data_IF_835744421726
#
_entry.id   IF_835744421726
#
_cell.length_a   1.000
_cell.length_b   1.000
_cell.length_c   1.000
_cell.angle_alpha   90.00
_cell.angle_beta   90.00
_cell.angle_gamma   90.00
#
_symmetry.space_group_name_H-M   'P 1'
#
loop_
_entity.id
_entity.type
_entity.pdbx_description
1 polymer ?
#
# COMPACT_ATOMS: atom_id res chain seq x y z
N UNK A 1 36.24 -13.68 1.91
CA UNK A 1 35.44 -15.07 1.66
C UNK A 1 34.33 -15.37 2.16
N UNK A 2 33.62 -14.21 3.25
CA UNK A 2 33.23 -14.19 4.28
C UNK A 2 31.86 -13.45 3.51
N UNK A 3 32.12 -12.02 2.85
CA UNK A 3 31.15 -10.69 2.64
C UNK A 3 30.84 -11.72 1.08
N UNK A 4 31.09 -12.40 0.61
CA UNK A 4 30.67 -12.46 -0.57
C UNK A 4 29.10 -13.59 -0.49
N UNK A 5 29.75 -14.68 0.56
CA UNK A 5 28.52 -15.66 1.07
C UNK A 5 27.70 -15.14 1.48
N UNK A 6 27.77 -13.74 2.35
CA UNK A 6 26.96 -13.44 3.23
C UNK A 6 25.79 -12.56 2.16
N UNK A 7 25.90 -11.56 1.08
CA UNK A 7 25.57 -11.24 0.10
C UNK A 7 24.54 -12.22 -0.95
N UNK A 8 24.73 -13.28 -1.22
CA UNK A 8 23.98 -14.23 -1.56
C UNK A 8 23.10 -14.90 -0.95
N UNK A 9 23.33 -15.57 0.58
CA UNK A 9 22.40 -15.61 1.18
C UNK A 9 21.37 -14.38 2.00
N UNK A 10 21.53 -13.11 1.64
CA UNK A 10 20.94 -12.62 1.60
C UNK A 10 19.49 -12.17 0.60
N UNK A 11 20.38 -12.82 -0.97
CA UNK A 11 20.00 -12.56 -1.88
C UNK A 11 18.59 -13.62 -2.06
N UNK A 12 18.97 -14.61 -1.53
CA UNK A 12 17.69 -15.83 -1.88
C UNK A 12 16.67 -16.03 -0.44
N UNK A 13 17.45 -15.36 0.94
CA UNK A 13 16.17 -14.80 1.74
C UNK A 13 15.37 -14.03 1.31
N UNK A 14 15.92 -12.86 0.60
CA UNK A 14 14.37 -12.06 -0.13
C UNK A 14 13.84 -12.43 -1.03
N UNK A 15 14.35 -13.62 -2.03
CA UNK A 15 13.72 -14.31 -2.98
C UNK A 15 12.85 -14.67 -2.28
N UNK A 16 13.09 -15.57 -1.32
CA UNK A 16 12.25 -16.49 -0.83
C UNK A 16 11.34 -15.62 -0.03
N UNK A 17 11.40 -14.45 0.86
CA UNK A 17 10.50 -13.48 1.88
C UNK A 17 9.29 -12.90 0.62
N UNK A 18 9.83 -12.47 -0.64
CA UNK A 18 8.90 -11.86 -1.89
C UNK A 18 8.32 -13.01 -2.47
N UNK A 19 8.77 -14.31 -2.80
CA UNK A 19 7.72 -15.08 -3.74
C UNK A 19 6.83 -15.80 -2.19
N UNK A 20 6.66 -16.12 -1.16
CA UNK A 20 6.18 -15.93 0.19
C UNK A 20 5.24 -14.68 0.48
N UNK A 21 5.56 -13.81 0.54
CA UNK A 21 4.31 -12.78 0.44
C UNK A 21 3.62 -12.57 -1.08
N UNK A 22 4.21 -13.02 -2.26
CA UNK A 22 3.45 -13.16 -3.27
C UNK A 22 2.58 -13.86 -3.57
N UNK A 23 2.62 -15.18 -2.74
CA UNK A 23 1.60 -16.29 -2.10
C UNK A 23 0.56 -16.05 -1.85
N UNK A 24 0.72 -15.43 -0.89
CA UNK A 24 -0.54 -15.10 -0.25
C UNK A 24 -1.68 -14.38 -0.23
N UNK A 25 -1.79 -13.15 -1.22
CA UNK A 25 -2.70 -12.39 -1.77
C UNK A 25 -2.57 -13.25 -2.99
N UNK A 26 -1.86 -14.11 -3.89
CA UNK A 26 -2.77 -14.84 -5.44
C UNK A 26 -3.27 -16.67 -4.48
N UNK A 27 -3.11 -16.97 -3.37
CA UNK A 27 -4.28 -17.94 -3.16
C UNK A 27 -5.40 -17.50 -2.29
N UNK A 28 -5.47 -15.76 -1.96
CA UNK A 28 -6.59 -15.90 -1.58
C UNK A 28 -7.54 -15.38 -2.82
N UNK A 29 -6.88 -14.67 -3.08
CA UNK A 29 -7.92 -13.84 -4.97
C UNK A 29 -7.65 -15.33 -5.74
N UNK A 30 -6.98 -16.78 -5.96
CA UNK A 30 -7.93 -17.92 -5.91
C UNK A 30 -9.18 -18.28 -5.56
N UNK A 31 -8.56 -18.41 -4.30
CA UNK A 31 -9.86 -18.83 -3.21
C UNK A 31 -10.93 -18.42 -3.40
N UNK A 32 -11.25 -16.73 -3.54
CA UNK A 32 -12.49 -16.41 -3.52
C UNK A 32 -13.12 -16.24 -5.01
N UNK A 33 -12.39 -16.50 -6.35
CA UNK A 33 -12.86 -17.22 -7.06
C UNK A 33 -13.23 -18.25 -7.21
N UNK A 34 -12.60 -19.38 -6.98
CA UNK A 34 -13.18 -20.42 -7.16
C UNK A 34 -14.28 -20.79 -6.54
N UNK A 35 -14.47 -19.85 -5.18
CA UNK A 35 -16.24 -19.60 -4.41
C UNK A 35 -16.81 -18.99 -5.25
N UNK A 36 -17.02 -17.98 -5.88
CA UNK A 36 -17.81 -17.43 -6.73
C UNK A 36 -18.23 -18.14 -7.63
N UNK A 37 -17.23 -18.88 -8.54
CA UNK A 37 -17.51 -19.57 -9.73
C UNK A 37 -18.46 -20.72 -9.15
N UNK A 38 -18.09 -21.62 -8.14
CA UNK A 38 -18.93 -22.80 -8.00
C UNK A 38 -20.60 -22.13 -7.33
N UNK A 39 -20.32 -21.17 -6.81
CA UNK A 39 -21.36 -20.45 -6.44
C UNK A 39 -23.01 -19.98 -7.96
N UNK A 40 -21.84 -19.57 -8.97
CA UNK A 40 -22.93 -19.06 -9.88
C UNK A 40 -23.54 -20.30 -10.78
N UNK A 41 -22.04 -21.54 -10.48
CA UNK A 41 -22.71 -22.57 -11.45
C UNK A 41 -23.80 -22.80 -10.56
N UNK A 42 -23.86 -23.14 -9.07
CA UNK A 42 -24.92 -23.88 -8.38
C UNK A 42 -26.33 -23.10 -8.59
N UNK A 43 -26.70 -21.53 -8.74
CA UNK A 43 -26.82 -20.80 -9.18
C UNK A 43 -27.37 -21.27 -10.73
N UNK A 44 -26.97 -21.18 -11.71
CA UNK A 44 -27.18 -21.25 -12.74
C UNK A 44 -27.90 -23.03 -13.19
N UNK A 45 -27.36 -24.06 -12.38
CA UNK A 45 -28.07 -25.24 -12.83
C UNK A 45 -29.07 -25.62 -12.05
N UNK A 46 -29.54 -24.45 -10.52
CA UNK A 46 -31.37 -24.13 -10.20
C UNK A 46 -32.29 -23.84 -10.43
N UNK A 47 -31.67 -22.53 -11.46
CA UNK A 47 -32.45 -21.71 -12.55
C UNK A 47 -33.10 -22.95 -13.90
N UNK A 48 -32.28 -23.75 -14.24
CA UNK A 48 -32.79 -24.74 -14.86
C UNK A 48 -33.55 -25.76 -14.76
N UNK A 49 -33.33 -26.41 -13.58
CA UNK A 49 -34.16 -27.30 -12.74
C UNK A 49 -35.42 -26.64 -12.65
N UNK A 50 -35.98 -25.87 -12.76
CA UNK A 50 -37.50 -24.96 -12.18
C UNK A 50 -37.99 -25.17 -10.62
N UNK A 51 -36.46 -25.33 -10.17
CA UNK A 51 -36.53 -25.10 -8.53
C UNK A 51 -37.04 -23.63 -8.62
N UNK A 52 -37.93 -22.88 -7.68
CA UNK A 52 -38.26 -21.82 -7.67
C UNK A 52 -36.82 -20.87 -6.69
N UNK A 53 -36.32 -20.10 -7.66
CA UNK A 53 -34.89 -19.28 -7.68
C UNK A 53 -35.27 -18.33 -6.22
N UNK A 54 -36.66 -17.90 -5.34
CA UNK A 54 -36.34 -16.97 -4.95
C UNK A 54 -35.93 -16.85 -3.32
N UNK A 55 -34.70 -17.71 -2.84
CA UNK A 55 -34.87 -17.51 -1.38
C UNK A 55 -33.19 -17.51 -1.53
N UNK A 56 -31.62 -17.23 -2.87
CA UNK A 56 -31.12 -17.28 -2.91
C UNK A 56 -30.49 -16.06 -2.98
N UNK A 57 -30.69 -14.61 -2.48
CA UNK A 57 -30.03 -13.57 -2.86
C UNK A 57 -28.99 -13.59 -1.69
N UNK A 58 -27.73 -14.33 -1.54
CA UNK A 58 -26.47 -13.76 -0.89
C UNK A 58 -25.60 -12.99 -1.72
N UNK A 59 -26.44 -11.48 -2.39
CA UNK A 59 -25.55 -10.72 -2.68
C UNK A 59 -24.33 -10.20 -2.16
N UNK A 60 -24.77 -9.60 -0.87
CA UNK A 60 -23.55 -9.34 0.11
C UNK A 60 -22.19 -10.59 0.26
N UNK A 61 -22.75 -11.67 -0.40
CA UNK A 61 -21.44 -12.76 -0.28
C UNK A 61 -20.38 -12.67 -1.52
N UNK A 62 -21.31 -12.18 -2.65
CA UNK A 62 -20.46 -12.26 -3.99
C UNK A 62 -19.81 -10.73 -3.79
N UNK A 63 -20.35 -9.75 -3.37
CA UNK A 63 -20.26 -8.55 -2.93
C UNK A 63 -18.69 -8.82 -2.27
N UNK A 64 -18.71 -9.21 -0.88
CA UNK A 64 -17.59 -9.46 0.14
C UNK A 64 -16.51 -10.44 -0.71
N UNK A 65 -16.89 -11.38 -1.65
CA UNK A 65 -15.66 -11.94 -2.59
C UNK A 65 -14.90 -11.10 -3.37
N UNK A 66 -15.57 -10.40 -4.20
CA UNK A 66 -15.34 -9.86 -4.95
C UNK A 66 -14.63 -8.23 -4.38
N UNK A 67 -15.03 -7.67 -3.12
CA UNK A 67 -14.34 -6.49 -2.51
C UNK A 67 -12.78 -7.41 -2.11
N UNK A 68 -12.85 -8.66 -1.31
CA UNK A 68 -11.41 -8.97 -0.72
C UNK A 68 -10.52 -9.36 -2.45
N UNK A 69 -10.96 -9.61 -3.07
CA UNK A 69 -10.19 -10.10 -4.67
C UNK A 69 -9.68 -8.38 -4.58
N UNK A 70 -10.30 -7.44 -5.11
CA UNK A 70 -9.92 -6.49 -5.24
C UNK A 70 -8.83 -5.63 -4.49
N UNK A 71 -9.16 -6.02 -3.04
CA UNK A 71 -7.86 -5.74 -2.05
C UNK A 71 -7.13 -5.98 -2.33
N UNK A 72 -6.94 -7.52 -2.54
CA UNK A 72 -5.72 -8.62 -2.72
C UNK A 72 -4.72 -8.15 -4.02
N UNK A 73 -5.65 -7.93 -4.61
CA UNK A 73 -5.00 -7.40 -6.20
C UNK A 73 -4.52 -5.93 -6.08
N UNK A 74 -4.96 -5.24 -5.35
CA UNK A 74 -4.35 -3.84 -4.85
C UNK A 74 -3.48 -4.43 -3.94
N UNK A 75 -3.20 -5.22 -3.04
CA UNK A 75 -1.97 -5.67 -1.72
C UNK A 75 -0.71 -5.92 -3.24
N UNK A 76 -1.20 -7.02 -3.73
CA UNK A 76 -0.26 -7.54 -5.09
C UNK A 76 0.71 -6.60 -5.72
N UNK A 77 -0.10 -5.20 -6.63
CA UNK A 77 0.29 -4.20 -7.21
C UNK A 77 1.57 -3.72 -6.23
N UNK A 78 1.10 -3.25 -5.36
CA UNK A 78 2.07 -2.54 -4.26
C UNK A 78 3.60 -3.14 -3.82
N UNK A 79 3.11 -4.71 -3.89
CA UNK A 79 4.31 -5.85 -3.36
C UNK A 79 5.29 -5.91 -4.89
N UNK A 80 4.62 -5.69 -6.07
CA UNK A 80 5.38 -5.81 -7.20
C UNK A 80 6.05 -3.88 -7.36
N UNK A 81 5.25 -2.97 -6.87
CA UNK A 81 6.18 -1.88 -7.06
C UNK A 81 7.33 -1.69 -6.01
N UNK A 82 6.99 -2.25 -5.18
CA UNK A 82 8.22 -1.66 -3.78
C UNK A 82 9.20 -2.91 -4.76
N UNK A 83 9.00 -3.99 -5.06
CA UNK A 83 10.13 -4.87 -5.89
C UNK A 83 10.62 -4.16 -6.90
N UNK A 84 10.17 -3.75 -7.47
CA UNK A 84 10.63 -2.60 -8.59
C UNK A 84 11.05 -1.64 -8.50
N UNK A 85 11.13 -1.17 -7.13
CA UNK A 85 11.55 0.05 -7.01
C UNK A 85 12.86 -0.53 -5.98
N UNK A 86 12.76 -1.55 -5.01
CA UNK A 86 13.78 -1.93 -4.34
C UNK A 86 15.24 -2.24 -5.52
N UNK A 87 14.70 -2.92 -6.74
CA UNK A 87 15.38 -3.57 -8.10
C UNK A 87 16.10 -2.21 -8.54
N UNK A 88 15.80 -1.12 -8.56
CA UNK A 88 16.07 0.17 -9.50
C UNK A 88 17.25 0.74 -7.89
N UNK A 89 17.30 0.62 -6.82
CA UNK A 89 17.84 1.13 -5.20
C UNK A 89 19.34 0.24 -6.01
N UNK A 90 19.09 -1.26 -5.27
CA UNK A 90 20.25 -2.21 -6.31
C UNK A 90 21.29 -1.72 -6.80
N UNK A 91 20.32 -1.44 -7.86
CA UNK A 91 21.31 -1.08 -8.90
C UNK A 91 22.07 0.16 -9.33
N UNK A 92 21.95 1.13 -8.63
CA UNK A 92 22.02 2.66 -8.57
C UNK A 92 21.34 3.11 -9.69
N UNK A 93 20.30 2.21 -9.99
CA UNK A 93 19.62 3.18 -11.45
C UNK A 93 18.20 4.01 -11.08
N UNK A 94 17.78 4.66 -9.60
CA UNK A 94 17.33 5.45 -9.42
C UNK A 94 17.66 6.58 -10.00
N UNK A 95 16.79 7.48 -10.89
CA UNK A 95 16.67 8.54 -11.27
C UNK A 95 15.58 9.12 -10.51
N UNK A 96 16.20 10.26 -9.66
CA UNK A 96 15.37 11.47 -9.05
C UNK A 96 14.98 12.59 -9.61
N UNK A 97 13.77 12.64 -9.90
CA UNK A 97 13.15 13.76 -10.69
C UNK A 97 12.84 15.19 -9.94
N UNK A 98 14.01 15.83 -9.36
CA UNK A 98 14.35 16.84 -8.38
C UNK A 98 12.97 17.86 -9.00
N UNK A 99 12.48 18.78 -8.42
CA UNK A 99 11.56 20.05 -8.71
C UNK A 99 11.40 20.64 -7.32
N UNK A 100 11.59 21.96 -7.96
CA UNK A 100 10.67 22.85 -6.34
C UNK A 100 9.57 22.87 -6.31
N UNK A 101 8.95 22.16 -4.68
CA UNK A 101 7.21 22.36 -4.80
C UNK A 101 7.51 22.73 -3.31
N UNK A 102 6.30 23.15 -2.95
CA UNK A 102 5.67 23.64 -1.53
C UNK A 102 5.24 22.45 -0.71
N UNK A 103 5.95 22.29 -0.06
CA UNK A 103 5.90 20.63 0.30
C UNK A 103 4.99 20.77 1.48
N UNK A 104 4.07 21.84 2.17
CA UNK A 104 2.79 21.77 3.30
C UNK A 104 1.99 21.09 2.04
N UNK A 105 2.00 22.04 1.01
CA UNK A 105 0.75 21.39 -0.11
C UNK A 105 0.44 20.23 -0.26
N UNK A 106 1.79 19.60 -0.59
CA UNK A 106 2.00 17.89 -0.71
C UNK A 106 1.75 16.87 0.07
N UNK A 107 1.74 17.76 1.71
CA UNK A 107 1.38 16.81 3.03
C UNK A 107 0.36 16.72 3.45
N UNK A 108 -0.27 18.54 3.08
CA UNK A 108 -1.90 18.47 3.00
C UNK A 108 -3.08 17.67 2.24
N UNK A 109 -2.13 17.45 1.31
CA UNK A 109 -3.08 16.77 0.23
C UNK A 109 -2.87 14.89 0.36
N UNK A 110 -1.80 14.82 0.67
CA UNK A 110 -1.39 13.15 1.07
C UNK A 110 -2.54 12.79 2.63
N UNK A 111 -2.28 14.06 3.53
CA UNK A 111 -3.43 13.53 5.05
C UNK A 111 -4.26 13.51 4.71
N UNK A 112 -5.22 14.33 3.56
CA UNK A 112 -6.48 14.40 3.38
C UNK A 112 -7.14 12.69 2.64
N UNK A 113 -5.57 12.76 2.00
CA UNK A 113 -6.31 11.43 1.29
C UNK A 113 -6.29 10.10 2.06
N UNK A 114 -5.54 10.08 3.12
CA UNK A 114 -5.52 9.07 3.77
C UNK A 114 -6.30 8.73 4.83
N UNK A 115 -6.61 10.21 5.40
CA UNK A 115 -7.83 10.76 6.31
C UNK A 115 -9.07 9.75 5.60
N UNK A 116 -9.16 9.72 4.29
CA UNK A 116 -10.44 9.33 3.84
C UNK A 116 -10.45 7.43 3.74
N UNK A 117 -9.51 7.24 3.88
CA UNK A 117 -9.56 5.98 3.66
C UNK A 117 -9.47 5.10 5.27
N UNK A 118 -8.70 6.26 6.33
CA UNK A 118 -8.76 5.79 8.16
C UNK A 118 -10.35 6.21 8.49
N UNK A 119 -11.22 5.19 8.51
CA UNK A 119 -12.14 5.78 8.90
C UNK A 119 -12.40 5.77 10.56
N UNK A 120 -11.10 5.28 11.16
CA UNK A 120 -11.38 5.03 12.22
C UNK A 120 -9.84 5.64 13.04
N UNK A 121 -9.81 6.15 12.18
CA UNK A 121 -8.43 7.41 13.11
C UNK A 121 -8.76 8.57 12.71
N UNK A 122 -8.09 9.05 13.99
CA UNK A 122 -7.94 10.89 13.30
C UNK A 122 -6.41 11.42 13.27
N UNK A 123 -6.22 12.04 11.57
CA UNK A 123 -4.77 12.28 11.53
C UNK A 123 -4.98 13.70 11.65
N UNK A 124 -3.95 14.31 12.38
CA UNK A 124 -3.45 16.07 12.28
C UNK A 124 -2.35 15.93 11.76
N UNK A 125 -2.10 16.89 11.35
CA UNK A 125 -0.95 17.70 10.23
C UNK A 125 -0.78 19.09 11.03
N UNK A 126 0.43 18.85 11.70
CA UNK A 126 0.95 20.55 11.68
C UNK A 126 2.06 20.46 11.21
N UNK A 127 2.00 21.82 10.17
CA UNK A 127 3.28 22.31 9.86
C UNK A 127 3.70 23.44 10.43
N UNK A 128 4.57 23.93 10.85
CA UNK A 128 5.41 25.06 11.33
C UNK A 128 6.18 25.89 10.53
N UNK A 129 5.91 25.65 8.99
CA UNK A 129 6.30 26.63 8.16
C UNK A 129 5.30 26.09 6.77
N UNK A 130 4.90 26.59 6.76
CA UNK A 130 3.48 26.79 5.20
C UNK A 130 4.35 26.96 3.99
N UNK A 131 5.14 27.91 3.42
CA UNK A 131 5.90 28.26 2.70
C UNK A 131 6.48 27.80 2.20
N UNK A 132 7.44 26.64 2.64
CA UNK A 132 8.78 26.52 2.78
C UNK A 132 8.42 25.71 1.03
N UNK A 133 9.34 26.25 0.32
CA UNK A 133 9.45 25.34 -0.56
C UNK A 133 11.30 24.45 -0.58
N UNK A 134 11.00 23.21 -1.02
CA UNK A 134 11.72 22.54 -1.31
C UNK A 134 12.40 21.69 -2.51
N UNK A 135 13.49 21.76 -2.79
CA UNK A 135 14.18 20.86 -3.74
C UNK A 135 14.19 19.38 -3.83
N UNK A 136 13.29 18.77 -4.50
CA UNK A 136 13.13 17.12 -4.03
C UNK A 136 12.67 16.50 -5.40
N UNK A 137 12.31 15.00 -5.04
CA UNK A 137 11.44 14.56 -5.69
C UNK A 137 10.13 14.42 -5.38
N UNK A 138 8.84 15.31 -5.62
CA UNK A 138 8.05 15.23 -5.35
C UNK A 138 7.45 14.17 -4.99
N UNK A 139 7.01 13.28 -6.07
CA UNK A 139 6.75 11.96 -6.28
C UNK A 139 7.40 10.58 -4.96
N UNK A 140 8.79 10.76 -4.94
CA UNK A 140 9.22 9.89 -3.73
C UNK A 140 8.57 10.49 -2.63
N UNK A 141 9.03 11.90 -2.43
CA UNK A 141 8.58 12.23 -0.78
C UNK A 141 7.10 11.75 -0.82
N UNK A 142 5.75 11.83 -1.66
CA UNK A 142 4.48 11.40 -1.80
C UNK A 142 4.64 10.05 -1.00
N UNK A 143 5.68 8.84 -1.67
CA UNK A 143 5.75 7.98 -1.82
C UNK A 143 6.02 7.24 -0.18
N UNK A 144 7.24 8.20 0.19
CA UNK A 144 8.00 7.59 1.50
C UNK A 144 6.92 8.20 2.84
N UNK A 145 6.69 9.33 2.94
CA UNK A 145 5.79 9.76 3.45
C UNK A 145 4.14 9.03 3.47
N UNK A 146 3.87 8.67 2.25
CA UNK A 146 2.47 7.45 2.61
C UNK A 146 2.98 6.31 3.06
N UNK A 147 3.60 6.01 2.80
CA UNK A 147 3.63 3.87 3.52
C UNK A 147 3.99 4.37 4.98
N UNK A 148 4.70 5.24 5.74
CA UNK A 148 4.95 5.74 6.59
C UNK A 148 3.21 6.06 7.44
N UNK A 149 3.19 7.13 6.71
CA UNK A 149 1.33 7.12 7.31
C UNK A 149 0.30 6.08 7.17
N UNK A 150 0.41 5.38 6.39
CA UNK A 150 -0.61 3.63 5.78
C UNK A 150 0.18 2.96 7.29
N UNK A 151 1.16 2.92 7.32
CA UNK A 151 2.03 1.94 8.21
C UNK A 151 1.60 2.35 9.70
N UNK A 152 1.36 3.65 9.89
CA UNK A 152 0.87 4.09 11.00
C UNK A 152 -0.62 4.07 11.15
N UNK A 153 -1.08 4.20 10.10
CA UNK A 153 -2.72 4.10 10.83
C UNK A 153 -3.15 2.12 10.41
N UNK A 154 -2.30 1.52 9.76
CA UNK A 154 -2.50 0.05 10.03
C UNK A 154 -2.10 -0.57 11.06
N UNK A 155 -1.31 -0.30 12.19
CA UNK A 155 -0.42 -0.86 12.83
C UNK A 155 -1.00 -0.19 14.45
N UNK A 156 -1.44 0.91 14.26
CA UNK A 156 -2.21 2.05 15.56
C UNK A 156 -3.71 1.23 16.06
N UNK A 157 -3.51 1.36 17.63
CA UNK A 157 -4.44 1.14 17.85
C UNK A 157 -6.06 2.32 17.39
N UNK A 158 -6.98 1.25 16.99
CA UNK A 158 -8.32 1.61 16.74
C UNK A 158 -9.07 3.40 17.84
N UNK A 159 -9.16 4.38 16.75
CA UNK A 159 -9.83 5.55 17.69
C UNK A 159 -8.26 6.27 18.19
N UNK A 160 -7.07 6.03 18.13
CA UNK A 160 -5.97 6.70 18.43
C UNK A 160 -5.57 8.00 17.41
N UNK A 161 -5.07 9.02 17.63
CA UNK A 161 -5.10 10.33 17.35
C UNK A 161 -3.72 9.93 16.29
N UNK A 162 -3.26 10.27 15.08
CA UNK A 162 -2.05 9.71 14.50
C UNK A 162 -1.47 11.43 14.00
N UNK A 163 -0.40 12.12 14.79
CA UNK A 163 -0.05 13.44 14.35
C UNK A 163 1.48 13.22 13.34
N UNK A 164 1.40 14.37 12.32
CA UNK A 164 2.32 14.43 11.04
C UNK A 164 3.08 15.35 11.36
N UNK A 165 3.88 15.94 11.87
CA UNK A 165 4.93 17.31 12.15
C UNK A 165 5.84 17.88 11.58
N UNK A 166 5.54 18.58 11.07
CA UNK A 166 6.75 19.66 10.01
C UNK A 166 7.26 21.17 10.23
N UNK A 167 8.86 20.45 10.33
CA UNK A 167 9.35 21.48 11.24
C UNK A 167 11.02 21.82 10.62
N UNK A 168 10.77 23.39 9.96
CA UNK A 168 12.08 23.92 10.10
C UNK A 168 13.43 23.84 10.85
N UNK A 169 14.11 23.15 10.16
CA UNK A 169 15.54 23.67 11.22
C UNK A 169 16.90 23.94 10.15
N UNK A 170 17.02 25.24 10.40
CA UNK A 170 18.43 26.15 9.87
C UNK A 170 19.43 24.91 10.23
N UNK A 171 20.19 24.39 9.11
CA UNK A 171 21.64 23.80 9.73
C UNK A 171 22.21 24.38 8.89
N UNK A 172 23.04 25.46 9.89
CA UNK A 172 24.51 26.15 9.72
C UNK A 172 25.59 25.26 9.25
N UNK A 173 25.34 24.90 8.07
CA UNK A 173 26.39 23.60 7.28
C UNK A 173 27.76 24.71 7.16
N UNK A 174 28.36 24.91 8.30
CA UNK A 174 29.91 25.17 8.61
C UNK A 174 31.06 24.43 7.96
N UNK A 175 31.67 25.18 6.52
CA UNK A 175 32.43 24.50 5.52
C UNK A 175 33.24 24.11 6.95
N UNK A 176 34.21 22.80 6.77
CA UNK A 176 35.77 22.54 7.03
C UNK A 176 36.34 23.07 5.92
#
# INVERSE_FOLDING_TARGET
MTSSKQVEKLKDDFVSVVSHELRTPLTAIKGYTQHLVRRIERRLHKLRSSENPANDLPENQDLRSLSIIQSQTEHLERLVNDLLDLSQVQWGQIHLHYETFELAAVLTDLVRSIQASAEQHLLTLEIAVQDAKVVADRARIEQVIGNVLDNAVKYSPHGVRLSLNCKYKATVITSA
#
